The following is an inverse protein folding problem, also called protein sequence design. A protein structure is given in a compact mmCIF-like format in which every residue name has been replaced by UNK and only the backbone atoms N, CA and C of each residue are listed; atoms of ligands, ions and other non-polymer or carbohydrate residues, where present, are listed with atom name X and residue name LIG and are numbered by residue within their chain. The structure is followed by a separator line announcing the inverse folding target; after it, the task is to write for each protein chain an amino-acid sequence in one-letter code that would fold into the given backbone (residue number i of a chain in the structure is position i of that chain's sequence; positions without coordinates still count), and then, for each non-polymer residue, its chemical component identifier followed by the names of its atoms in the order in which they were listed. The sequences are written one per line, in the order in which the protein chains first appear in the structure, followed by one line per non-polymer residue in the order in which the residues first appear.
data_IF_732749448397
#
_entry.id   IF_732749448397
#
_cell.length_a   1.000
_cell.length_b   1.000
_cell.length_c   1.000
_cell.angle_alpha   90.00
_cell.angle_beta   90.00
_cell.angle_gamma   90.00
#
_symmetry.space_group_name_H-M   'P 1'
#
loop_
_entity.id
_entity.type
_entity.pdbx_description
1 polymer ?
#
# COMPACT_ATOMS: atom_id res chain seq x y z
N UNK A 1 62.54 12.83 -12.13
CA UNK A 1 61.88 14.07 -12.53
C UNK A 1 60.90 13.21 -13.28
N UNK A 2 59.84 13.29 -14.12
CA UNK A 2 58.43 13.15 -14.51
C UNK A 2 57.92 11.76 -14.03
N UNK A 3 56.53 11.85 -13.98
CA UNK A 3 55.56 13.27 -14.09
C UNK A 3 53.94 11.81 -14.08
N UNK A 4 53.19 12.31 -12.64
CA UNK A 4 52.12 11.46 -12.69
C UNK A 4 51.24 12.13 -13.15
N UNK A 5 50.09 11.79 -14.37
CA UNK A 5 48.95 12.22 -14.98
C UNK A 5 47.67 11.68 -14.68
N UNK A 6 46.71 12.28 -13.74
CA UNK A 6 45.90 12.39 -13.00
C UNK A 6 44.83 12.77 -14.04
N UNK A 7 44.22 12.31 -15.26
CA UNK A 7 42.99 13.16 -15.97
C UNK A 7 42.14 13.50 -15.20
N UNK A 8 41.66 14.71 -14.46
CA UNK A 8 40.39 15.18 -14.09
C UNK A 8 39.22 15.74 -14.93
N UNK A 9 39.00 14.86 -15.48
CA UNK A 9 37.31 15.19 -16.02
C UNK A 9 36.26 16.60 -15.15
N UNK A 10 36.52 17.91 -16.26
CA UNK A 10 36.03 18.65 -15.87
C UNK A 10 34.35 18.54 -16.26
N UNK A 11 33.26 19.03 -15.42
CA UNK A 11 31.70 18.67 -15.64
C UNK A 11 31.77 20.71 -15.91
N UNK A 12 31.56 20.84 -17.13
CA UNK A 12 31.00 22.32 -17.52
C UNK A 12 29.08 22.40 -16.96
N UNK A 13 29.26 23.22 -16.35
CA UNK A 13 27.71 23.47 -15.55
C UNK A 13 27.80 24.36 -16.16
N UNK A 14 26.36 24.57 -17.20
CA UNK A 14 26.40 25.88 -18.17
C UNK A 14 25.24 26.94 -17.23
N UNK A 15 25.41 27.86 -17.02
CA UNK A 15 25.33 29.20 -16.34
C UNK A 15 23.54 29.47 -17.41
N UNK A 16 22.88 29.29 -16.76
CA UNK A 16 21.65 30.25 -18.35
C UNK A 16 21.47 32.07 -17.31
N UNK A 17 22.12 32.47 -18.72
CA UNK A 17 21.80 33.53 -18.43
C UNK A 17 20.45 34.56 -18.13
N UNK A 18 20.69 36.00 -17.78
CA UNK A 18 19.29 35.82 -16.84
C UNK A 18 18.80 36.60 -17.99
N UNK A 19 18.35 36.93 -18.84
CA UNK A 19 17.37 37.09 -20.10
C UNK A 19 16.69 36.11 -20.79
N UNK A 20 16.84 34.88 -20.39
CA UNK A 20 15.73 33.84 -20.29
C UNK A 20 15.24 33.68 -19.24
N UNK A 21 14.56 35.04 -18.28
CA UNK A 21 13.90 35.03 -17.02
C UNK A 21 12.91 36.04 -17.36
N UNK A 22 13.26 36.85 -18.34
CA UNK A 22 12.21 38.00 -18.38
C UNK A 22 11.58 38.08 -19.40
N UNK A 23 11.83 37.29 -20.41
CA UNK A 23 11.03 37.17 -21.48
C UNK A 23 9.66 36.21 -21.98
N UNK A 24 9.06 35.86 -20.45
CA UNK A 24 8.11 34.88 -20.03
C UNK A 24 7.36 35.76 -19.21
N UNK A 25 7.02 37.24 -19.03
CA UNK A 25 6.31 38.13 -18.81
C UNK A 25 5.86 39.44 -19.67
N UNK A 26 4.48 39.40 -19.79
CA UNK A 26 3.36 39.86 -20.88
C UNK A 26 3.41 38.69 -22.44
N UNK A 27 2.57 38.38 -22.10
CA UNK A 27 1.14 38.15 -22.97
C UNK A 27 -0.10 37.72 -22.16
N UNK A 28 -1.36 38.25 -22.06
CA UNK A 28 -2.70 37.27 -21.57
C UNK A 28 -2.44 38.73 -20.55
N UNK A 29 -2.89 40.18 -20.30
CA UNK A 29 -3.95 40.62 -19.72
C UNK A 29 -5.10 40.99 -20.28
N UNK A 30 -5.79 39.89 -20.52
CA UNK A 30 -7.27 40.68 -21.19
C UNK A 30 -8.41 39.29 -20.35
N UNK A 31 -9.05 39.72 -19.58
CA UNK A 31 -9.87 38.78 -18.89
C UNK A 31 -11.08 38.34 -20.01
N UNK A 32 -11.13 37.35 -20.42
CA UNK A 32 -12.23 36.47 -21.08
C UNK A 32 -13.26 36.91 -21.07
N UNK A 33 -14.52 37.51 -21.89
CA UNK A 33 -15.99 38.18 -21.43
C UNK A 33 -16.53 36.59 -20.33
N UNK A 34 -17.06 36.75 -19.56
CA UNK A 34 -17.89 35.98 -18.85
C UNK A 34 -18.72 35.06 -19.87
N UNK A 35 -18.29 33.67 -20.41
CA UNK A 35 -18.57 32.75 -20.75
C UNK A 35 -20.17 32.04 -20.03
N UNK A 36 -21.25 32.29 -19.45
CA UNK A 36 -22.27 32.04 -19.42
C UNK A 36 -22.27 30.52 -19.43
N UNK A 37 -20.79 29.65 -18.49
CA UNK A 37 -20.90 28.66 -18.18
C UNK A 37 -22.62 28.34 -17.45
N UNK A 38 -23.96 27.86 -18.75
CA UNK A 38 -24.93 26.82 -17.96
C UNK A 38 -24.22 25.80 -17.30
N UNK A 39 -24.40 25.76 -16.08
CA UNK A 39 -25.02 24.63 -15.22
C UNK A 39 -25.52 23.16 -15.58
N UNK A 40 -24.65 22.55 -14.72
CA UNK A 40 -24.94 21.50 -14.82
C UNK A 40 -24.19 20.08 -15.77
N UNK A 41 -23.27 20.13 -16.27
CA UNK A 41 -22.43 18.77 -16.38
C UNK A 41 -22.56 18.03 -15.37
N UNK A 42 -23.07 16.86 -15.12
CA UNK A 42 -22.96 15.61 -13.93
C UNK A 42 -22.40 14.42 -15.19
N UNK A 43 -21.28 14.34 -14.93
CA UNK A 43 -20.02 13.12 -15.52
C UNK A 43 -20.65 12.00 -14.83
N UNK A 44 -20.49 10.95 -15.59
CA UNK A 44 -20.69 9.95 -14.68
C UNK A 44 -19.63 8.93 -15.35
N UNK A 45 -19.02 8.86 -14.00
CA UNK A 45 -17.74 7.99 -14.14
C UNK A 45 -18.46 6.25 -13.79
N UNK A 46 -18.53 5.24 -14.96
CA UNK A 46 -19.06 3.93 -14.43
C UNK A 46 -17.65 3.51 -14.67
N UNK A 47 -17.45 2.37 -14.08
CA UNK A 47 -16.42 0.67 -13.90
C UNK A 47 -17.22 -0.92 -13.88
N UNK A 48 -16.59 -1.31 -14.80
CA UNK A 48 -16.98 -2.96 -14.99
C UNK A 48 -15.73 -3.58 -13.76
N UNK A 49 -16.11 -4.29 -12.69
CA UNK A 49 -14.87 -4.77 -12.55
C UNK A 49 -15.15 -6.44 -12.74
N UNK A 50 -15.79 -6.79 -13.70
CA UNK A 50 -15.97 -8.12 -14.49
C UNK A 50 -14.95 -8.03 -15.43
N UNK A 51 -14.53 -7.25 -16.15
CA UNK A 51 -13.61 -6.95 -17.07
C UNK A 51 -12.34 -5.71 -16.89
N UNK A 52 -12.69 -5.57 -16.37
CA UNK A 52 -11.62 -4.15 -15.24
C UNK A 52 -11.91 -2.56 -16.42
N UNK A 53 -12.74 -2.77 -17.44
CA UNK A 53 -12.82 -1.16 -17.94
C UNK A 53 -13.23 -0.20 -17.37
N UNK A 54 -13.45 1.47 -17.58
CA UNK A 54 -14.26 2.31 -17.10
C UNK A 54 -14.02 2.90 -18.48
N UNK A 55 -15.55 3.83 -18.08
CA UNK A 55 -15.58 5.21 -19.15
C UNK A 55 -16.85 6.30 -18.36
N UNK A 56 -15.87 6.89 -19.13
CA UNK A 56 -16.67 8.44 -18.59
C UNK A 56 -17.91 8.99 -19.48
N UNK A 57 -18.74 8.64 -19.04
CA UNK A 57 -20.35 9.19 -19.74
C UNK A 57 -20.61 10.75 -19.89
N UNK A 58 -20.59 11.76 -19.98
CA UNK A 58 -21.19 13.06 -19.84
C UNK A 58 -22.84 12.91 -20.36
N UNK A 59 -23.62 13.76 -18.98
CA UNK A 59 -24.95 13.95 -19.07
C UNK A 59 -25.32 15.30 -19.06
N UNK A 60 -26.11 15.69 -19.81
CA UNK A 60 -26.58 17.34 -19.84
C UNK A 60 -28.37 17.19 -19.39
N UNK A 61 -29.00 15.92 -19.28
CA UNK A 61 -29.81 16.32 -18.87
C UNK A 61 -30.46 15.57 -17.58
N UNK A 62 -30.78 16.65 -16.73
CA UNK A 62 -31.25 16.39 -15.36
C UNK A 62 -32.06 15.41 -14.91
N UNK A 63 -32.78 15.46 -16.20
CA UNK A 63 -33.86 14.24 -15.85
C UNK A 63 -33.26 12.41 -15.83
N UNK A 64 -32.50 12.42 -16.50
CA UNK A 64 -31.43 11.18 -16.32
C UNK A 64 -31.14 11.07 -15.21
N UNK A 65 -30.53 11.86 -14.15
CA UNK A 65 -29.48 12.17 -13.44
C UNK A 65 -30.38 12.13 -11.94
N UNK A 66 -31.44 12.50 -12.44
CA UNK A 66 -32.53 12.51 -11.07
C UNK A 66 -32.49 11.35 -9.91
N UNK A 67 -32.56 10.22 -11.00
CA UNK A 67 -32.88 8.84 -10.31
C UNK A 67 -31.67 8.29 -9.51
N UNK A 68 -30.24 9.45 -9.01
CA UNK A 68 -29.81 8.79 -8.47
C UNK A 68 -29.33 9.73 -6.88
N UNK A 69 -30.71 11.29 -7.30
CA UNK A 69 -30.72 11.77 -5.82
C UNK A 69 -31.22 11.22 -5.39
N UNK A 70 -31.03 11.66 -3.86
CA UNK A 70 -31.46 11.15 -2.33
C UNK A 70 -30.64 10.01 -2.28
N UNK A 71 -29.96 8.88 -2.98
CA UNK A 71 -29.89 7.83 -2.60
C UNK A 71 -27.77 8.27 -2.17
N UNK A 72 -27.75 7.04 -1.07
CA UNK A 72 -26.31 7.09 -0.88
C UNK A 72 -25.77 6.56 -1.61
N UNK A 73 -24.14 6.67 -1.11
CA UNK A 73 -22.92 5.99 -1.59
C UNK A 73 -23.49 4.13 -0.90
N UNK A 74 -22.68 3.54 -1.87
CA UNK A 74 -23.33 2.08 -1.75
C UNK A 74 -24.54 1.06 -1.93
N UNK A 75 -25.78 2.05 -2.20
CA UNK A 75 -26.60 2.06 -2.94
C UNK A 75 -27.13 1.48 -4.58
N UNK A 76 -27.70 0.88 -4.58
CA UNK A 76 -28.10 -0.04 -6.08
C UNK A 76 -29.17 0.89 -6.41
N UNK A 77 -28.77 1.07 -7.63
CA UNK A 77 -29.70 1.85 -8.65
C UNK A 77 -30.31 1.37 -10.01
N UNK A 78 -31.49 0.96 -9.97
CA UNK A 78 -31.48 0.28 -11.29
C UNK A 78 -31.63 1.64 -12.57
N UNK A 79 -31.02 1.12 -13.64
CA UNK A 79 -30.61 2.39 -14.71
C UNK A 79 -31.34 2.52 -15.58
N UNK A 80 -32.47 1.94 -15.72
CA UNK A 80 -33.14 1.53 -17.25
C UNK A 80 -33.94 3.29 -17.62
N UNK A 81 -33.70 3.97 -16.77
CA UNK A 81 -34.34 5.37 -17.39
C UNK A 81 -33.03 6.28 -17.51
N UNK A 82 -32.01 5.92 -17.99
CA UNK A 82 -31.03 6.68 -18.60
C UNK A 82 -30.96 6.58 -20.18
N UNK A 83 -31.48 5.29 -20.67
CA UNK A 83 -31.56 5.39 -21.99
C UNK A 83 -31.80 3.54 -22.45
N UNK A 84 -31.82 3.42 -23.44
CA UNK A 84 -32.43 2.05 -23.73
C UNK A 84 -31.23 0.98 -23.66
N UNK A 85 -30.12 1.62 -23.87
CA UNK A 85 -28.72 0.74 -24.08
C UNK A 85 -28.03 0.47 -22.51
N UNK A 86 -28.56 0.95 -21.48
CA UNK A 86 -28.99 0.72 -20.07
C UNK A 86 -29.65 0.31 -19.78
N UNK A 87 -30.92 -0.55 -20.25
CA UNK A 87 -31.95 -1.48 -19.55
C UNK A 87 -31.31 -2.98 -18.89
N UNK A 88 -32.18 -3.02 -17.90
CA UNK A 88 -31.21 -4.18 -17.48
C UNK A 88 -29.91 -4.00 -16.17
N UNK A 89 -29.70 -3.07 -16.38
CA UNK A 89 -28.60 -2.62 -15.55
C UNK A 89 -28.70 -2.49 -14.14
N UNK A 90 -27.74 -2.69 -13.44
CA UNK A 90 -27.76 -2.20 -12.24
C UNK A 90 -26.72 -1.91 -11.62
N UNK A 91 -26.97 -0.29 -11.31
CA UNK A 91 -26.07 0.64 -11.40
C UNK A 91 -25.43 0.48 -9.48
N UNK A 92 -23.72 0.47 -8.97
CA UNK A 92 -23.78 0.69 -7.58
C UNK A 92 -22.92 1.95 -7.00
N UNK A 93 -23.70 2.93 -6.61
CA UNK A 93 -23.02 4.21 -6.21
C UNK A 93 -21.70 3.89 -5.30
N UNK A 94 -20.27 4.25 -5.99
CA UNK A 94 -19.04 3.92 -5.19
C UNK A 94 -18.68 5.22 -4.34
N UNK A 95 -19.37 6.81 -4.92
CA UNK A 95 -18.73 7.86 -4.59
C UNK A 95 -18.81 9.02 -5.96
N UNK A 96 -18.16 10.11 -5.48
CA UNK A 96 -17.98 11.08 -6.30
C UNK A 96 -17.44 11.86 -5.88
N UNK A 97 -17.70 13.47 -6.36
CA UNK A 97 -16.78 14.55 -6.64
C UNK A 97 -17.92 15.75 -6.70
N UNK A 98 -18.32 16.50 -5.85
CA UNK A 98 -19.06 18.04 -5.46
C UNK A 98 -18.10 18.94 -6.80
N UNK A 99 -18.54 20.07 -7.09
CA UNK A 99 -18.38 20.51 -8.03
C UNK A 99 -17.45 21.59 -7.97
N UNK A 100 -16.70 22.02 -6.62
CA UNK A 100 -15.30 22.28 -6.18
C UNK A 100 -14.44 21.28 -5.96
N UNK A 101 -14.48 19.93 -6.30
CA UNK A 101 -13.69 18.64 -5.99
C UNK A 101 -13.56 18.11 -5.01
N UNK A 102 -14.48 18.66 -3.88
CA UNK A 102 -14.56 17.91 -2.66
C UNK A 102 -14.72 16.30 -3.05
N UNK A 103 -14.31 15.14 -2.84
CA UNK A 103 -14.99 13.76 -2.40
C UNK A 103 -15.96 13.41 -1.46
N UNK A 104 -16.71 12.69 -1.99
CA UNK A 104 -17.67 12.41 -0.98
C UNK A 104 -17.41 11.19 -0.02
N UNK A 105 -17.84 11.36 1.16
CA UNK A 105 -17.60 10.37 2.49
C UNK A 105 -18.48 9.49 2.43
N UNK A 106 -18.35 7.95 2.62
CA UNK A 106 -19.55 7.29 3.25
C UNK A 106 -19.53 7.48 4.86
N UNK A 107 -21.22 7.06 4.79
CA UNK A 107 -21.13 7.45 6.58
C UNK A 107 -21.33 8.73 7.23
N UNK A 108 -21.23 10.10 6.34
CA UNK A 108 -21.58 11.46 6.48
C UNK A 108 -23.01 11.53 5.84
N UNK A 109 -23.99 11.51 6.83
CA UNK A 109 -25.58 11.29 6.16
C UNK A 109 -26.51 12.92 6.15
N UNK A 110 -25.33 13.28 5.48
CA UNK A 110 -25.96 15.16 4.97
C UNK A 110 -25.79 15.31 3.64
N UNK A 111 -26.81 15.84 2.40
CA UNK A 111 -26.06 16.32 1.09
C UNK A 111 -24.77 17.20 1.51
N UNK A 112 -24.73 18.11 2.40
CA UNK A 112 -23.95 18.72 2.22
C UNK A 112 -22.64 18.94 2.48
N UNK A 113 -21.58 19.54 2.75
CA UNK A 113 -20.14 19.70 3.39
C UNK A 113 -19.74 19.48 4.72
N UNK A 114 -19.30 18.96 5.25
CA UNK A 114 -18.71 18.62 6.69
C UNK A 114 -17.39 19.38 6.68
N UNK A 115 -16.75 19.87 7.70
CA UNK A 115 -15.59 19.47 8.82
C UNK A 115 -15.07 18.57 9.30
N UNK A 116 -14.21 17.59 8.80
CA UNK A 116 -14.30 16.46 9.84
C UNK A 116 -12.84 16.37 9.87
N UNK A 117 -12.36 15.89 11.40
CA UNK A 117 -11.01 15.95 11.78
C UNK A 117 -10.56 14.61 11.14
N UNK A 118 -9.57 14.32 10.08
CA UNK A 118 -9.27 12.99 9.77
C UNK A 118 -7.78 12.83 10.11
N UNK A 119 -7.61 11.29 10.12
CA UNK A 119 -6.55 10.91 11.42
C UNK A 119 -6.06 9.53 9.69
N UNK A 120 -4.81 8.58 10.07
CA UNK A 120 -4.43 7.67 9.04
C UNK A 120 -5.42 6.75 9.20
N UNK A 121 -5.97 6.23 7.78
CA UNK A 121 -6.80 4.82 7.48
C UNK A 121 -7.86 5.35 6.93
N UNK A 122 -8.59 7.23 7.46
CA UNK A 122 -9.89 7.43 6.88
C UNK A 122 -9.69 7.73 5.45
N UNK A 123 -10.94 7.86 4.60
CA UNK A 123 -11.02 7.89 3.28
C UNK A 123 -10.84 9.79 3.13
N UNK A 124 -10.57 9.89 1.97
CA UNK A 124 -10.45 11.66 1.80
C UNK A 124 -9.21 12.22 2.16
N UNK A 125 -8.00 11.53 3.31
CA UNK A 125 -6.66 11.92 3.98
C UNK A 125 -5.70 11.16 4.03
N UNK A 126 -4.83 11.74 3.26
CA UNK A 126 -3.26 11.04 3.58
C UNK A 126 -2.59 11.56 4.32
N UNK A 127 -2.00 10.84 5.34
CA UNK A 127 -1.35 12.06 6.25
C UNK A 127 0.21 12.42 5.56
N UNK A 128 1.22 13.18 6.04
CA UNK A 128 2.17 13.22 5.62
C UNK A 128 3.08 13.12 6.74
N UNK A 129 2.80 13.10 8.19
CA UNK A 129 3.24 12.60 9.27
C UNK A 129 2.69 11.57 9.76
N UNK A 130 3.64 10.58 10.93
CA UNK A 130 2.84 9.26 11.59
C UNK A 130 1.88 10.33 12.65
N UNK A 131 1.02 9.78 12.81
CA UNK A 131 0.11 10.40 13.65
C UNK A 131 -0.29 11.62 13.55
N UNK A 132 -0.49 12.37 12.03
CA UNK A 132 -0.91 13.60 12.24
C UNK A 132 -2.13 13.43 12.44
N UNK A 133 -3.28 14.07 12.29
CA UNK A 133 -4.56 14.36 12.04
C UNK A 133 -4.84 15.70 11.69
N UNK A 134 -5.83 16.22 10.50
CA UNK A 134 -5.97 17.12 9.80
C UNK A 134 -7.94 17.61 9.60
N UNK A 135 -8.04 18.61 10.18
CA UNK A 135 -9.33 18.58 9.79
C UNK A 135 -9.68 19.34 8.66
N UNK A 136 -10.38 18.64 7.94
CA UNK A 136 -10.56 18.58 5.82
C UNK A 136 -12.26 18.42 6.00
N UNK A 137 -12.76 19.82 4.82
CA UNK A 137 -14.00 19.84 4.18
C UNK A 137 -14.11 18.41 2.96
N UNK A 138 -14.90 17.85 3.38
CA UNK A 138 -15.51 16.66 2.96
C UNK A 138 -17.12 16.78 2.44
N UNK A 139 -17.43 16.07 1.48
CA UNK A 139 -19.15 15.95 1.02
C UNK A 139 -19.42 14.96 1.80
N UNK A 140 -20.67 14.98 1.96
CA UNK A 140 -21.87 14.19 2.55
C UNK A 140 -21.93 12.96 1.61
N UNK A 141 -22.54 11.85 2.32
CA UNK A 141 -23.22 10.26 1.35
C UNK A 141 -23.58 10.62 0.51
N UNK A 142 -24.89 11.74 0.76
CA UNK A 142 -26.26 11.78 -0.18
C UNK A 142 -26.05 12.36 -1.38
N UNK A 143 -26.75 11.77 -2.28
CA UNK A 143 -26.15 12.58 -3.87
C UNK A 143 -27.12 13.57 -4.08
N UNK A 144 -27.22 14.77 -4.38
CA UNK A 144 -27.46 15.64 -4.66
C UNK A 144 -26.91 16.74 -5.95
N UNK A 145 -27.76 17.23 -6.58
CA UNK A 145 -27.79 18.23 -7.88
C UNK A 145 -26.52 19.03 -7.80
N UNK A 146 -25.49 19.31 -6.88
CA UNK A 146 -24.22 19.62 -6.55
C UNK A 146 -22.86 19.32 -6.80
N UNK A 147 -23.13 17.67 -7.21
CA UNK A 147 -22.41 16.68 -8.33
C UNK A 147 -21.65 17.36 -9.17
N UNK A 148 -20.46 17.28 -9.60
CA UNK A 148 -19.94 17.41 -10.77
C UNK A 148 -19.52 15.87 -11.41
N UNK A 149 -19.35 14.70 -10.52
CA UNK A 149 -18.77 13.42 -11.29
C UNK A 149 -19.21 12.89 -10.13
N UNK A 150 -19.90 11.58 -10.63
CA UNK A 150 -20.85 10.56 -9.96
C UNK A 150 -19.96 9.33 -10.08
N UNK A 151 -19.22 8.56 -9.09
CA UNK A 151 -18.79 7.30 -9.91
C UNK A 151 -19.35 5.93 -8.98
N UNK A 152 -19.57 4.91 -10.43
CA UNK A 152 -20.32 4.17 -10.16
C UNK A 152 -19.82 2.92 -10.44
N UNK A 153 -20.21 1.38 -9.90
CA UNK A 153 -19.78 0.15 -10.39
C UNK A 153 -21.19 -0.78 -11.01
N UNK A 154 -20.73 -1.25 -11.93
CA UNK A 154 -21.83 -2.16 -12.38
C UNK A 154 -21.93 -3.45 -11.78
N UNK A 155 -23.23 -3.71 -11.00
CA UNK A 155 -22.87 -4.87 -10.29
C UNK A 155 -24.05 -5.74 -10.94
N UNK A 156 -24.88 -5.70 -11.86
CA UNK A 156 -25.22 -6.69 -12.73
C UNK A 156 -25.51 -5.71 -14.05
N UNK A 157 -25.18 -6.87 -14.95
CA UNK A 157 -24.96 -6.37 -16.40
C UNK A 157 -26.46 -6.63 -17.15
N UNK A 158 -26.98 -5.99 -17.99
CA UNK A 158 -27.90 -5.91 -18.28
C UNK A 158 -27.96 -6.57 -20.05
N UNK A 159 -28.85 -6.45 -21.41
CA UNK A 159 -29.25 -7.71 -22.13
C UNK A 159 -28.09 -6.71 -23.20
N UNK A 160 -28.53 -5.56 -23.61
CA UNK A 160 -27.38 -4.93 -24.86
C UNK A 160 -25.54 -4.33 -24.38
N UNK A 161 -24.49 -5.08 -24.69
CA UNK A 161 -23.05 -4.57 -24.69
C UNK A 161 -22.98 -3.27 -24.54
N UNK A 162 -22.40 -2.15 -23.71
CA UNK A 162 -21.77 -1.08 -23.68
C UNK A 162 -20.74 -0.85 -24.67
N UNK A 163 -20.59 -0.24 -25.61
CA UNK A 163 -19.21 -0.19 -26.22
C UNK A 163 -18.47 0.31 -25.19
N UNK A 164 -17.05 0.14 -24.80
CA UNK A 164 -15.96 0.57 -24.49
C UNK A 164 -16.39 -0.22 -22.59
N UNK A 165 -16.99 -0.75 -22.20
CA UNK A 165 -17.18 -1.12 -20.91
C UNK A 165 -17.03 -3.01 -21.20
N UNK A 166 -18.50 -3.15 -21.60
CA UNK A 166 -18.32 -4.48 -21.53
C UNK A 166 -18.05 -5.30 -22.85
N UNK A 167 -18.06 -4.64 -23.90
CA UNK A 167 -17.51 -5.07 -25.12
C UNK A 167 -15.89 -5.33 -25.40
N UNK A 168 -14.99 -4.42 -24.59
CA UNK A 168 -13.42 -4.94 -24.13
C UNK A 168 -12.95 -5.24 -22.82
N UNK A 169 -12.11 -6.17 -22.49
CA UNK A 169 -11.36 -6.58 -21.28
C UNK A 169 -10.63 -6.92 -21.38
N UNK A 170 -9.86 -6.00 -20.24
CA UNK A 170 -8.58 -5.62 -19.80
C UNK A 170 -8.29 -6.65 -18.87
N UNK A 171 -6.75 -7.10 -19.25
CA UNK A 171 -6.51 -8.62 -18.46
C UNK A 171 -5.50 -8.09 -17.26
N UNK A 172 -5.32 -8.45 -16.18
CA UNK A 172 -4.90 -8.17 -14.56
C UNK A 172 -3.32 -8.37 -15.45
N UNK A 173 -2.52 -7.11 -15.23
CA UNK A 173 -1.15 -7.24 -15.04
C UNK A 173 -0.59 -7.78 -14.45
N UNK A 174 -0.68 -8.06 -13.30
CA UNK A 174 0.43 -9.05 -12.04
C UNK A 174 -0.63 -10.01 -11.33
N UNK A 175 0.47 -11.08 -11.90
CA UNK A 175 -0.22 -12.80 -10.97
C UNK A 175 0.16 -12.44 -9.91
N UNK A 176 -0.08 -13.85 -8.72
CA UNK A 176 -0.16 -13.46 -7.30
C UNK A 176 1.36 -14.25 -7.55
N UNK A 177 2.17 -13.24 -6.30
CA UNK A 177 3.37 -13.14 -5.74
C UNK A 177 3.95 -14.16 -4.51
N UNK A 178 3.11 -14.22 -3.62
CA UNK A 178 2.90 -15.60 -2.60
C UNK A 178 2.63 -17.29 -2.90
N UNK A 179 3.66 -17.92 -1.98
CA UNK A 179 3.46 -19.26 -2.82
C UNK A 179 2.03 -20.13 -2.51
N UNK A 180 1.33 -19.54 -1.25
CA UNK A 180 0.02 -19.70 -0.85
C UNK A 180 -1.36 -19.44 -1.95
N UNK A 181 -0.92 -18.20 -2.29
CA UNK A 181 -1.83 -17.59 -3.38
C UNK A 181 -1.73 -17.99 -4.67
N UNK A 182 -0.24 -18.48 -4.97
CA UNK A 182 -0.04 -19.06 -6.39
C UNK A 182 -1.10 -20.57 -6.34
N UNK A 183 -0.47 -21.49 -5.08
CA UNK A 183 -1.31 -22.51 -5.16
C UNK A 183 -2.91 -22.47 -5.37
N UNK A 184 -3.46 -21.78 -4.42
CA UNK A 184 -4.82 -21.44 -4.64
C UNK A 184 -5.31 -21.21 -5.86
N UNK A 185 -4.76 -20.38 -6.64
CA UNK A 185 -4.87 -19.50 -8.09
C UNK A 185 -5.10 -20.86 -8.91
N UNK A 186 -4.17 -21.91 -8.60
CA UNK A 186 -4.11 -22.79 -9.71
C UNK A 186 -4.45 -24.46 -9.25
N UNK A 187 -5.71 -24.20 -8.33
CA UNK A 187 -5.64 -25.32 -7.37
C UNK A 187 -4.46 -26.93 -7.18
N UNK A 188 -3.36 -26.14 -6.74
CA UNK A 188 -2.52 -26.59 -6.34
C UNK A 188 -2.62 -27.58 -5.04
N UNK A 189 -1.82 -28.75 -5.18
CA UNK A 189 -1.56 -29.38 -3.83
C UNK A 189 -0.32 -28.87 -2.81
N UNK A 190 -0.50 -29.26 -2.12
CA UNK A 190 0.77 -28.44 -1.18
C UNK A 190 2.27 -29.46 -1.31
N UNK A 191 2.53 -30.54 -2.36
CA UNK A 191 3.91 -31.51 -2.88
C UNK A 191 3.80 -30.78 -4.13
N UNK A 192 3.27 -29.84 -4.82
CA UNK A 192 3.71 -29.12 -6.19
C UNK A 192 4.56 -28.40 -5.92
N UNK A 193 5.61 -28.35 -6.64
CA UNK A 193 6.51 -26.99 -6.83
C UNK A 193 5.81 -25.78 -7.55
N UNK A 194 5.37 -24.59 -6.96
CA UNK A 194 4.70 -23.43 -6.95
C UNK A 194 5.81 -22.77 -7.97
N UNK A 195 7.15 -23.25 -8.28
CA UNK A 195 8.64 -22.71 -8.68
C UNK A 195 7.63 -22.35 -10.78
N UNK A 196 7.53 -23.78 -10.80
CA UNK A 196 6.94 -23.82 -12.53
C UNK A 196 5.68 -23.29 -12.78
N UNK A 197 5.04 -22.87 -11.81
CA UNK A 197 3.33 -21.92 -11.84
C UNK A 197 3.68 -20.77 -11.89
N UNK A 198 4.74 -20.19 -12.00
CA UNK A 198 4.89 -18.77 -12.21
C UNK A 198 4.56 -17.98 -12.75
N UNK A 199 3.18 -17.28 -12.98
CA UNK A 199 2.75 -16.35 -14.17
C UNK A 199 4.24 -15.50 -14.38
N UNK A 200 4.64 -15.49 -15.99
CA UNK A 200 6.04 -15.02 -16.50
C UNK A 200 5.31 -14.00 -16.80
N UNK A 201 5.93 -12.43 -17.39
CA UNK A 201 5.23 -11.64 -18.50
C UNK A 201 6.68 -11.75 -19.32
N UNK A 202 6.58 -11.66 -20.79
CA UNK A 202 7.24 -11.17 -21.71
C UNK A 202 7.34 -9.71 -21.85
N UNK A 203 8.67 -9.20 -22.00
CA UNK A 203 8.99 -8.22 -22.19
C UNK A 203 9.81 -8.01 -23.79
N UNK A 204 8.90 -7.13 -24.39
CA UNK A 204 9.47 -6.79 -25.93
C UNK A 204 10.55 -5.54 -25.40
N UNK A 205 11.79 -5.26 -25.53
CA UNK A 205 12.31 -3.99 -25.59
C UNK A 205 12.69 -2.98 -26.35
N UNK A 206 12.75 -1.79 -25.97
CA UNK A 206 12.54 -0.73 -27.16
C UNK A 206 13.25 -1.22 -28.07
N UNK A 207 14.54 -1.72 -27.65
CA UNK A 207 15.81 -1.35 -28.89
C UNK A 207 15.90 -2.92 -29.90
N UNK A 208 15.40 -2.31 -31.33
CA UNK A 208 14.57 -3.19 -32.32
C UNK A 208 15.86 -5.05 -31.94
N UNK A 209 16.90 -4.58 -32.19
CA UNK A 209 17.81 -5.97 -31.75
C UNK A 209 17.78 -6.44 -30.69
N UNK A 210 17.51 -6.29 -29.50
CA UNK A 210 17.52 -7.17 -28.19
C UNK A 210 16.24 -8.15 -28.29
N UNK A 211 16.54 -9.49 -27.64
CA UNK A 211 15.25 -10.69 -28.18
C UNK A 211 14.52 -10.28 -27.06
N UNK A 212 13.29 -10.69 -27.81
CA UNK A 212 12.23 -10.77 -26.02
C UNK A 212 12.70 -11.68 -24.81
N UNK A 213 12.86 -11.09 -23.53
CA UNK A 213 12.91 -11.91 -22.67
C UNK A 213 11.34 -11.94 -21.49
N UNK A 214 11.75 -12.73 -20.79
CA UNK A 214 10.41 -12.99 -19.67
C UNK A 214 10.74 -12.64 -18.09
N UNK A 215 9.81 -11.87 -17.52
CA UNK A 215 10.27 -11.32 -16.19
C UNK A 215 9.11 -12.15 -15.09
N UNK A 216 9.76 -12.75 -14.18
CA UNK A 216 8.85 -13.60 -13.43
C UNK A 216 9.63 -12.72 -11.78
N UNK A 217 8.50 -12.53 -11.03
CA UNK A 217 8.43 -12.01 -9.78
C UNK A 217 8.92 -13.18 -8.54
N UNK A 218 10.19 -12.43 -7.79
CA UNK A 218 10.65 -13.42 -6.52
C UNK A 218 9.38 -14.06 -5.81
N UNK A 219 9.03 -14.94 -6.17
CA UNK A 219 8.18 -15.93 -4.77
C UNK A 219 8.42 -15.45 -3.62
N UNK A 220 7.33 -15.08 -2.61
CA UNK A 220 7.49 -14.54 -1.35
C UNK A 220 7.14 -16.10 0.06
N UNK A 221 7.63 -16.32 0.51
CA UNK A 221 7.09 -17.58 1.74
C UNK A 221 7.15 -18.42 1.08
N UNK A 222 7.91 -19.31 0.07
CA UNK A 222 8.49 -20.35 -0.16
C UNK A 222 9.49 -20.77 1.06
N UNK A 223 9.39 -22.23 1.48
CA UNK A 223 9.82 -23.02 1.82
C UNK A 223 11.25 -23.34 0.82
N UNK A 224 12.73 -23.11 1.30
CA UNK A 224 14.11 -22.98 1.14
C UNK A 224 14.78 -23.93 1.79
N UNK A 225 15.38 -24.84 1.29
CA UNK A 225 16.79 -25.10 1.73
C UNK A 225 17.15 -24.59 3.11
N UNK A 226 17.56 -23.38 2.57
CA UNK A 226 18.31 -22.60 3.14
C UNK A 226 17.41 -21.82 4.42
N UNK A 227 16.10 -21.54 4.28
CA UNK A 227 15.13 -20.99 5.21
C UNK A 227 14.99 -22.61 6.55
N UNK A 228 15.30 -23.50 6.04
CA UNK A 228 15.01 -25.08 6.88
C UNK A 228 16.10 -24.93 7.65
N UNK A 229 17.44 -24.59 6.68
CA UNK A 229 18.96 -24.43 7.70
C UNK A 229 18.55 -23.19 8.94
N UNK A 230 17.93 -22.10 8.04
CA UNK A 230 18.32 -20.87 9.38
C UNK A 230 17.41 -21.65 10.58
N UNK A 231 16.21 -21.95 10.11
CA UNK A 231 15.87 -22.40 11.25
C UNK A 231 16.12 -23.26 12.12
N UNK A 232 16.96 -24.49 11.89
CA UNK A 232 17.97 -25.78 12.28
C UNK A 232 18.71 -25.01 12.78
N UNK A 233 19.38 -23.54 12.52
CA UNK A 233 20.30 -23.32 13.04
C UNK A 233 20.15 -22.11 14.25
N UNK A 234 18.82 -21.62 14.01
CA UNK A 234 18.64 -20.59 15.30
C UNK A 234 18.09 -21.59 16.41
N UNK A 235 17.66 -23.01 16.21
CA UNK A 235 16.80 -23.91 16.89
C UNK A 235 18.67 -24.52 18.28
N UNK A 236 19.19 -25.10 17.14
CA UNK A 236 20.80 -25.53 17.45
C UNK A 236 21.69 -24.05 18.33
N UNK A 237 21.90 -23.10 18.37
CA UNK A 237 22.08 -22.07 18.96
C UNK A 237 21.37 -21.83 20.60
N UNK A 238 19.73 -22.01 20.30
CA UNK A 238 19.31 -21.88 21.86
C UNK A 238 19.75 -23.09 22.86
N UNK A 239 19.72 -24.66 22.14
CA UNK A 239 19.99 -25.98 22.94
C UNK A 239 21.72 -24.99 23.37
N UNK A 240 22.46 -25.14 22.56
CA UNK A 240 23.94 -24.29 22.80
C UNK A 240 23.95 -23.56 23.97
N UNK A 241 23.39 -22.36 24.04
CA UNK A 241 22.73 -21.18 24.88
C UNK A 241 22.72 -21.83 26.04
N UNK A 242 21.60 -22.59 26.62
CA UNK A 242 21.34 -23.72 27.33
C UNK A 242 21.95 -24.22 28.32
N UNK A 243 22.80 -24.78 27.19
CA UNK A 243 24.18 -26.44 27.60
C UNK A 243 25.09 -25.53 27.91
N UNK A 244 25.40 -24.40 27.65
CA UNK A 244 26.59 -23.59 28.49
C UNK A 244 26.21 -22.48 29.57
N UNK A 245 24.95 -22.40 29.43
CA UNK A 245 24.31 -22.08 30.92
C UNK A 245 24.05 -22.67 32.23
N UNK A 246 24.12 -23.92 31.87
CA UNK A 246 23.84 -25.06 32.47
C UNK A 246 25.69 -25.53 32.92
N UNK A 247 26.25 -25.44 32.21
CA UNK A 247 28.01 -25.57 32.84
C UNK A 247 28.36 -24.85 33.66
N UNK A 248 28.19 -23.64 33.24
CA UNK A 248 28.58 -22.39 34.04
C UNK A 248 27.86 -22.28 35.25
N UNK A 249 26.45 -22.78 35.65
CA UNK A 249 25.78 -23.15 36.94
C UNK A 249 26.52 -23.71 37.76
N UNK A 250 27.18 -25.04 36.51
CA UNK A 250 27.47 -26.42 37.78
C UNK A 250 28.79 -25.72 38.06
N UNK A 251 30.31 -25.30 37.28
CA UNK A 251 31.34 -24.51 37.72
C UNK A 251 31.04 -23.48 38.68
N UNK A 252 30.10 -22.50 38.82
CA UNK A 252 30.19 -21.50 39.30
C UNK A 252 29.76 -22.01 41.11
N UNK A 253 29.03 -22.99 41.24
CA UNK A 253 28.25 -24.41 42.13
C UNK A 253 29.74 -24.47 42.86
N UNK A 254 30.87 -25.40 41.97
CA UNK A 254 31.80 -26.05 42.59
C UNK A 254 32.54 -24.84 43.08
N UNK A 255 32.85 -23.52 42.39
CA UNK A 255 33.80 -22.39 42.83
C UNK A 255 33.10 -22.02 44.32
N UNK A 256 31.85 -21.86 44.27
CA UNK A 256 31.37 -21.60 45.63
C UNK A 256 31.20 -22.48 46.48
N UNK A 257 31.26 -23.88 46.37
CA UNK A 257 31.62 -25.03 47.44
C UNK A 257 32.86 -25.03 47.57
N UNK A 258 34.06 -24.38 47.25
CA UNK A 258 35.36 -24.24 47.44
C UNK A 258 35.46 -23.20 48.01
N UNK A 259 34.71 -21.95 47.92
CA UNK A 259 34.91 -20.42 48.74
C UNK A 259 34.61 -20.55 50.12
N UNK A 260 33.31 -21.43 50.03
CA UNK A 260 32.65 -21.77 51.55
C UNK A 260 33.59 -22.59 52.70
N UNK A 261 34.15 -23.57 51.59
CA UNK A 261 35.14 -24.73 52.34
C UNK A 261 36.51 -23.67 52.75
N UNK A 262 37.48 -23.00 51.96
CA UNK A 262 37.85 -22.11 52.40
C UNK A 262 37.77 -21.29 53.34
N UNK A 263 36.95 -20.29 53.72
CA UNK A 263 36.21 -19.44 54.74
C UNK A 263 35.68 -20.33 55.80
N UNK A 264 34.84 -21.67 55.98
CA UNK A 264 35.40 -22.55 57.03
C UNK A 264 36.58 -22.87 57.87
N UNK A 265 37.17 -23.17 56.89
CA UNK A 265 38.67 -23.24 57.59
C UNK A 265 39.23 -22.02 57.88
N UNK A 266 39.09 -21.19 57.32
CA UNK A 266 40.12 -19.80 57.96
C UNK A 266 39.10 -19.38 59.09
N UNK A 267 37.95 -19.43 59.87
CA UNK A 267 36.76 -19.62 60.94
C UNK A 267 37.25 -20.43 61.79
N UNK A 268 38.03 -21.93 61.83
CA UNK A 268 37.71 -22.63 62.40
C UNK A 268 39.78 -22.45 62.44
N UNK A 269 40.57 -22.03 61.78
CA UNK A 269 41.70 -21.63 62.58
C UNK A 269 41.64 -20.30 63.30
N UNK A 270 41.13 -18.94 63.18
CA UNK A 270 40.79 -17.96 63.46
C UNK A 270 40.55 -18.31 65.33
N UNK A 271 39.45 -19.35 65.48
CA UNK A 271 39.21 -19.97 66.61
C UNK A 271 40.11 -20.46 67.32
N UNK A 272 40.75 -21.56 66.83
CA UNK A 272 42.27 -22.29 67.44
C UNK A 272 43.11 -21.50 67.82
N UNK A 273 42.98 -20.22 67.49
CA UNK A 273 44.58 -18.87 67.36
C UNK A 273 43.89 -18.70 68.64
N UNK A 274 42.42 -17.90 68.95
CA UNK A 274 41.78 -17.63 69.63
C UNK A 274 41.81 -19.04 70.85
N UNK A 275 41.35 -19.50 70.63
CA UNK A 275 41.74 -20.66 72.11
C UNK A 275 42.64 -20.74 72.97
N UNK A 276 43.44 -21.10 72.04
CA UNK A 276 45.31 -20.97 72.12
C UNK A 276 45.70 -19.85 73.27
N UNK A 277 45.00 -18.57 73.15
CA UNK A 277 45.37 -17.33 73.45
C UNK A 277 45.10 -17.53 74.74
N UNK A 278 43.93 -17.70 75.09
CA UNK A 278 42.98 -17.58 76.41
C UNK A 278 43.20 -18.78 77.36
N UNK A 279 44.35 -20.12 77.12
CA UNK A 279 44.73 -21.21 77.78
C UNK A 279 46.28 -20.50 78.12
N UNK A 280 46.72 -19.34 77.47
CA UNK A 280 48.21 -18.67 78.07
C UNK A 280 48.26 -17.35 79.15
N UNK A 281 46.87 -16.95 79.70
CA UNK A 281 46.66 -15.83 80.70
C UNK A 281 46.36 -16.34 81.84
#
# INVERSE_FOLDING_TARGET
MAALTSRRLWRHRKQKTQQDIYGRIIIKLTPPPHRLLLQALSALNIANPATGCQKTIDFDDERKTRIFYDKRISAEVAVDSLGDEFKGYVFRITGGNDKQGFPMKQGVLLPSRVRLLLSKGHSCYRPRRTGERKRKSVRGCIVASDMSVLSVTIVKQGEQDLPGLTDTTVPKRLGPKRANNIRKFFNLTKDDDVRKFVIRREVQPKNAEKKPYTKAPKIQRLVTPVVLQRKRHILNLKKRRAENAKEAEVEYKALLAKRVKEAAEKRSEIKKRRASSLHKA
#
